data_IF_572272591835
#
_entry.id   IF_572272591835
#
_cell.length_a   1.000
_cell.length_b   1.000
_cell.length_c   1.000
_cell.angle_alpha   90.00
_cell.angle_beta   90.00
_cell.angle_gamma   90.00
#
_symmetry.space_group_name_H-M   'P 1'
#
loop_
_entity.id
_entity.type
_entity.pdbx_description
1 polymer ?
#
# COMPACT_ATOMS: atom_id res chain seq x y z
N UNK A 1 10.46 0.62 -16.92
CA UNK A 1 10.21 0.74 -15.87
C UNK A 1 9.89 2.16 -15.59
N UNK A 2 8.56 2.38 -14.64
CA UNK A 2 8.73 4.01 -14.05
C UNK A 2 9.38 4.63 -13.74
N UNK A 3 9.85 5.82 -13.40
CA UNK A 3 11.13 6.87 -12.77
C UNK A 3 10.58 6.56 -11.37
N UNK A 4 11.54 6.66 -10.15
CA UNK A 4 11.19 6.48 -8.92
C UNK A 4 10.10 7.91 -8.47
N UNK A 5 10.54 8.64 -9.66
CA UNK A 5 9.17 10.18 -9.06
C UNK A 5 8.16 10.19 -9.66
N UNK A 6 7.77 9.54 -10.92
CA UNK A 6 6.83 8.84 -11.17
C UNK A 6 5.54 8.04 -10.56
N UNK A 7 6.71 6.95 -10.22
CA UNK A 7 6.00 6.25 -9.13
C UNK A 7 5.74 6.57 -7.85
N UNK A 8 6.62 7.70 -7.10
CA UNK A 8 5.90 8.43 -5.82
C UNK A 8 4.57 9.23 -6.62
N UNK A 9 4.35 9.93 -7.15
CA UNK A 9 3.14 10.57 -7.54
C UNK A 9 1.98 9.76 -7.84
N UNK A 10 1.90 8.91 -8.75
CA UNK A 10 0.63 7.63 -8.53
C UNK A 10 0.83 7.37 -7.84
N UNK A 11 1.61 6.74 -6.81
CA UNK A 11 1.03 6.30 -5.37
C UNK A 11 0.44 7.02 -4.73
N UNK A 12 0.95 8.47 -4.40
CA UNK A 12 0.75 9.37 -3.78
C UNK A 12 -1.00 9.42 -4.25
N UNK A 13 -1.38 9.96 -5.50
CA UNK A 13 -2.45 10.08 -6.21
C UNK A 13 -3.53 8.66 -5.86
N UNK A 14 -2.73 7.50 -5.61
CA UNK A 14 -3.83 6.12 -5.89
C UNK A 14 -4.17 6.45 -4.39
N UNK A 15 -3.27 6.43 -3.16
CA UNK A 15 -3.24 6.02 -2.29
C UNK A 15 -4.21 7.89 -1.13
N UNK A 16 -5.28 7.69 -1.35
CA UNK A 16 -5.79 8.56 -0.29
C UNK A 16 -6.24 8.78 0.76
N UNK A 17 -6.38 7.71 1.76
CA UNK A 17 -6.48 7.45 3.13
C UNK A 17 -5.32 7.69 4.24
N UNK A 18 -5.67 7.89 4.86
CA UNK A 18 -4.23 8.37 6.05
C UNK A 18 -4.48 6.35 6.64
N UNK A 19 -2.99 6.61 7.17
CA UNK A 19 -2.56 4.77 8.07
C UNK A 19 -3.77 4.40 8.97
N UNK A 20 -4.33 5.56 9.78
CA UNK A 20 -5.34 5.14 10.63
C UNK A 20 -6.60 5.29 9.62
N UNK A 21 -7.07 5.47 8.94
CA UNK A 21 -8.34 5.24 7.95
C UNK A 21 -8.08 3.94 7.12
N UNK A 22 -6.84 3.72 6.42
CA UNK A 22 -6.75 2.24 5.55
C UNK A 22 -6.25 1.03 6.91
N UNK A 23 -6.00 1.59 8.04
CA UNK A 23 -5.14 0.08 8.77
C UNK A 23 -6.93 0.10 9.47
N UNK A 24 -7.95 0.80 9.29
CA UNK A 24 -9.69 0.22 10.12
C UNK A 24 -10.38 -0.06 8.87
N UNK A 25 -10.07 0.07 7.76
CA UNK A 25 -10.50 -0.40 6.89
C UNK A 25 -10.15 -1.85 6.33
N UNK A 26 -8.42 -2.30 6.73
CA UNK A 26 -8.19 -3.55 6.78
C UNK A 26 -8.56 -4.27 7.31
N UNK A 27 -9.14 -3.95 8.90
CA UNK A 27 -9.96 -4.71 9.68
C UNK A 27 -11.04 -4.89 9.81
N UNK A 28 -11.98 -4.52 8.45
CA UNK A 28 -13.36 -4.41 8.31
C UNK A 28 -13.58 -6.06 7.21
N UNK A 29 -14.58 -6.17 7.76
CA UNK A 29 -15.28 -7.38 7.06
C UNK A 29 -15.07 -7.06 5.63
N UNK A 30 -15.28 -6.10 4.83
CA UNK A 30 -15.30 -5.72 3.82
C UNK A 30 -13.94 -5.99 2.68
N UNK A 31 -12.83 -5.86 3.79
CA UNK A 31 -11.34 -5.80 3.10
C UNK A 31 -10.94 -7.45 3.10
N UNK A 32 -11.64 -8.25 3.98
CA UNK A 32 -11.26 -9.59 3.70
C UNK A 32 -11.64 -10.06 2.50
N UNK A 33 -12.49 -9.73 2.08
CA UNK A 33 -13.22 -10.43 0.73
C UNK A 33 -12.50 -9.70 -0.70
N UNK A 34 -11.82 -8.44 -0.21
CA UNK A 34 -10.79 -7.19 -1.12
C UNK A 34 -9.38 -8.16 -1.46
N UNK A 35 -9.14 -8.78 -2.84
CA UNK A 35 -8.07 -8.88 -3.02
C UNK A 35 -7.79 -10.62 -3.80
N UNK A 36 -7.11 -10.95 -4.39
CA UNK A 36 -6.65 -12.09 -4.98
C UNK A 36 -6.59 -13.61 -3.71
N UNK A 37 -7.18 -14.56 -3.62
CA UNK A 37 -6.50 -15.43 -2.53
C UNK A 37 -5.66 -15.81 -2.68
N UNK A 38 -4.50 -16.03 -1.43
CA UNK A 38 -3.13 -16.65 -1.67
C UNK A 38 -3.74 -17.92 -1.28
N UNK A 39 -3.06 -18.63 -1.64
CA UNK A 39 -3.09 -20.49 -1.45
C UNK A 39 -2.15 -20.53 0.06
N UNK A 40 -2.71 -19.60 0.80
CA UNK A 40 -2.33 -19.69 2.37
C UNK A 40 -3.74 -19.99 3.13
N UNK A 41 -3.10 -21.03 4.43
CA UNK A 41 -4.05 -21.51 5.12
C UNK A 41 -5.17 -20.36 6.04
N UNK A 42 -4.34 -19.11 5.85
CA UNK A 42 -4.61 -18.46 7.10
C UNK A 42 -5.85 -17.49 6.74
N UNK A 43 -6.09 -17.40 5.04
CA UNK A 43 -7.19 -16.76 4.43
C UNK A 43 -6.64 -15.18 4.07
N UNK A 44 -5.05 -14.58 4.01
CA UNK A 44 -4.65 -13.40 3.81
C UNK A 44 -4.48 -13.32 2.47
N UNK A 45 -5.48 -12.29 1.92
CA UNK A 45 -5.39 -11.99 0.72
C UNK A 45 -3.80 -11.27 0.26
N UNK A 46 -3.47 -10.84 -1.30
CA UNK A 46 -2.81 -10.43 -1.65
C UNK A 46 -2.71 -9.10 -1.16
N UNK A 47 -3.78 -8.29 -1.26
CA UNK A 47 -4.41 -7.23 -1.33
C UNK A 47 -4.35 -6.67 0.35
N UNK A 48 -4.22 -7.73 1.04
CA UNK A 48 -4.15 -7.66 2.54
C UNK A 48 -2.87 -7.10 3.28
N UNK A 49 -2.02 -8.03 2.74
CA UNK A 49 -0.75 -7.54 2.81
C UNK A 49 -0.19 -6.50 2.25
N UNK A 50 -0.58 -6.30 1.09
CA UNK A 50 -0.02 -4.81 0.28
C UNK A 50 -0.84 -3.68 0.87
N UNK A 51 -2.02 -4.07 1.72
CA UNK A 51 -2.67 -2.82 2.78
C UNK A 51 -1.67 -2.45 4.00
N UNK A 52 -1.25 -3.70 4.16
CA UNK A 52 -0.18 -3.52 5.62
C UNK A 52 1.00 -2.43 5.19
N UNK A 53 1.48 -2.82 4.10
CA UNK A 53 2.73 -2.40 3.66
C UNK A 53 2.65 -0.85 3.99
N UNK A 54 1.34 -0.65 2.89
CA UNK A 54 0.46 0.79 2.55
C UNK A 54 0.88 1.62 3.87
N UNK A 55 0.15 0.49 4.86
CA UNK A 55 0.14 2.03 6.36
C UNK A 55 1.20 1.85 7.20
N UNK A 56 2.52 0.86 6.74
CA UNK A 56 3.42 1.21 7.38
C UNK A 56 4.46 2.43 6.53
N UNK A 57 4.04 2.57 5.10
CA UNK A 57 4.81 3.67 4.48
C UNK A 57 4.05 4.96 5.22
N UNK A 58 2.60 5.49 5.19
CA UNK A 58 2.01 6.41 5.67
C UNK A 58 2.68 6.66 7.30
N UNK A 59 2.89 5.76 8.09
CA UNK A 59 2.89 6.03 9.17
C UNK A 59 4.87 6.33 8.99
N UNK A 60 5.41 5.83 8.48
CA UNK A 60 6.60 6.24 7.81
C UNK A 60 7.23 7.85 7.45
N UNK A 61 5.92 8.02 6.69
CA UNK A 61 6.00 9.03 5.77
C UNK A 61 4.16 9.94 5.87
N UNK A 62 4.11 10.25 6.59
CA UNK A 62 2.48 10.83 6.85
C UNK A 62 2.15 11.90 6.45
N UNK A 63 3.56 13.01 5.95
CA UNK A 63 3.43 14.21 4.85
C UNK A 63 3.81 13.72 3.47
N UNK A 64 3.78 12.65 3.42
CA UNK A 64 3.86 11.92 1.98
C UNK A 64 5.40 12.88 1.18
N UNK A 65 6.61 12.93 2.00
CA UNK A 65 7.37 13.78 1.33
C UNK A 65 8.13 12.98 0.33
N UNK A 66 8.19 13.39 -0.74
CA UNK A 66 8.75 12.49 -2.21
C UNK A 66 9.78 11.78 -1.93
N UNK A 67 10.86 12.53 -0.93
CA UNK A 67 12.62 12.65 -0.96
C UNK A 67 12.43 11.64 0.37
N UNK A 68 11.90 10.96 1.14
CA UNK A 68 11.62 10.37 2.42
C UNK A 68 11.39 8.82 2.56
N UNK A 69 10.88 8.63 1.52
CA UNK A 69 10.47 7.22 0.72
C UNK A 69 12.04 6.45 1.09
N UNK A 70 12.23 5.02 1.42
CA UNK A 70 13.20 4.23 1.11
C UNK A 70 13.38 3.72 -0.32
N UNK A 71 14.40 2.59 -0.66
CA UNK A 71 14.37 2.29 -2.36
C UNK A 71 13.17 0.91 -1.98
N UNK A 72 12.64 0.08 -0.94
CA UNK A 72 12.22 -0.69 -0.21
C UNK A 72 10.44 -0.27 -0.53
N UNK A 73 10.40 0.99 -0.47
CA UNK A 73 8.92 1.04 0.18
C UNK A 73 8.61 1.71 -1.86
N UNK A 74 9.27 2.58 -1.95
CA UNK A 74 9.32 2.93 -3.80
C UNK A 74 9.13 1.42 -4.50
N UNK A 75 9.86 0.36 -4.52
CA UNK A 75 10.26 -1.07 -5.00
C UNK A 75 8.10 -1.98 -4.59
N UNK A 76 7.60 -1.63 -3.43
CA UNK A 76 6.52 -1.39 -3.37
C UNK A 76 5.63 -0.81 -3.79
N UNK A 77 5.82 0.44 -3.80
CA UNK A 77 4.85 1.29 -4.64
C UNK A 77 4.78 0.86 -5.92
N UNK A 78 6.36 0.62 -6.98
CA UNK A 78 5.75 0.25 -8.06
C UNK A 78 4.73 -1.09 -8.16
N UNK A 79 4.89 -1.76 -7.43
CA UNK A 79 4.06 -2.90 -7.50
C UNK A 79 2.46 -2.39 -7.28
N UNK A 80 1.97 -1.61 -6.24
CA UNK A 80 0.75 -0.83 -6.15
C UNK A 80 0.70 0.00 -7.42
N UNK A 81 1.19 0.82 -8.14
CA UNK A 81 0.66 1.62 -9.31
C UNK A 81 1.32 0.72 -10.72
N UNK A 82 1.36 -0.31 -10.44
CA UNK A 82 1.63 -1.08 -11.94
C UNK A 82 0.02 -2.29 -11.99
N UNK A 83 -0.59 -2.25 -11.29
CA UNK A 83 -2.01 -3.05 -11.01
C UNK A 83 -3.10 -2.21 -11.78
#
# INVERSE_FOLDING_TARGET
>A
MKGKDEVIQEFNDLVNMTASELEKWLKSDDSNSAGWPKDSEDGESVGHDSGRKIVEILKDNPKKNPNKYSDDQIEHMRKVVAY
#
